data_IF_874426622809
#
_entry.id   IF_874426622809
#
_cell.length_a   1.000
_cell.length_b   1.000
_cell.length_c   1.000
_cell.angle_alpha   90.00
_cell.angle_beta   90.00
_cell.angle_gamma   90.00
#
_symmetry.space_group_name_H-M   'P 1'
#
loop_
_entity.id
_entity.type
_entity.pdbx_description
1 polymer ?
#
# COMPACT_ATOMS: atom_id res chain seq x y z
N UNK A 1 49.50 -45.95 -51.26
CA UNK A 1 48.35 -45.19 -51.09
C UNK A 1 47.96 -45.26 -49.50
N UNK A 2 47.93 -44.15 -49.51
CA UNK A 2 47.49 -42.79 -48.24
C UNK A 2 45.90 -42.46 -48.36
N UNK A 3 45.05 -43.91 -47.70
CA UNK A 3 44.09 -43.35 -47.18
C UNK A 3 43.78 -42.07 -46.30
N UNK A 4 42.98 -40.88 -46.55
CA UNK A 4 43.10 -39.47 -45.65
C UNK A 4 41.58 -40.08 -44.86
N UNK A 5 41.77 -39.93 -44.03
CA UNK A 5 40.21 -40.17 -42.87
C UNK A 5 39.78 -38.98 -42.67
N UNK A 6 38.76 -37.83 -42.98
CA UNK A 6 38.43 -36.43 -42.93
C UNK A 6 37.11 -37.00 -41.79
N UNK A 7 37.77 -36.77 -40.55
CA UNK A 7 36.80 -37.02 -39.43
C UNK A 7 35.79 -35.42 -39.44
N UNK A 8 34.65 -35.48 -39.78
CA UNK A 8 33.52 -34.75 -39.60
C UNK A 8 32.94 -34.57 -38.26
N UNK A 9 33.21 -33.45 -37.62
CA UNK A 9 32.85 -33.19 -36.08
C UNK A 9 31.57 -32.29 -36.65
N UNK A 10 30.58 -33.33 -36.55
CA UNK A 10 29.06 -32.90 -35.97
C UNK A 10 29.18 -32.15 -34.72
N UNK A 11 29.14 -30.16 -34.89
CA UNK A 11 28.88 -29.54 -33.62
C UNK A 11 27.73 -30.02 -33.48
N UNK A 12 27.07 -30.38 -32.51
CA UNK A 12 25.49 -30.31 -32.34
C UNK A 12 25.23 -29.07 -31.31
N UNK A 13 24.72 -27.88 -32.17
CA UNK A 13 24.58 -27.17 -31.70
C UNK A 13 23.12 -27.12 -30.61
N UNK A 14 22.99 -27.59 -29.27
CA UNK A 14 22.46 -27.95 -28.19
C UNK A 14 21.06 -26.52 -28.37
N UNK A 15 20.28 -25.92 -28.84
CA UNK A 15 19.76 -24.56 -28.92
C UNK A 15 18.71 -25.22 -27.77
N UNK A 16 19.23 -23.90 -26.69
CA UNK A 16 18.34 -23.97 -25.15
C UNK A 16 17.31 -22.89 -26.01
N UNK A 17 16.30 -23.99 -25.46
CA UNK A 17 15.00 -23.03 -26.12
C UNK A 17 14.71 -22.40 -24.46
N UNK A 18 15.09 -21.15 -24.30
CA UNK A 18 15.43 -20.42 -23.04
C UNK A 18 13.45 -20.24 -22.86
N UNK A 19 12.32 -21.21 -22.27
CA UNK A 19 10.86 -20.92 -22.34
C UNK A 19 10.89 -19.73 -21.92
N UNK A 20 10.30 -18.73 -22.24
CA UNK A 20 9.62 -17.42 -22.15
C UNK A 20 8.68 -17.81 -20.64
N UNK A 21 9.40 -17.04 -19.23
CA UNK A 21 8.66 -17.34 -18.31
C UNK A 21 7.06 -16.65 -18.47
N UNK A 22 6.26 -17.21 -17.66
CA UNK A 22 5.43 -16.50 -17.68
C UNK A 22 4.88 -16.71 -16.33
N UNK A 23 4.83 -14.97 -15.58
CA UNK A 23 4.47 -14.18 -14.22
C UNK A 23 3.10 -13.39 -13.93
N UNK A 24 2.30 -13.95 -12.82
CA UNK A 24 0.98 -13.98 -12.87
C UNK A 24 1.04 -12.48 -11.61
N UNK A 25 0.14 -11.59 -12.39
CA UNK A 25 0.58 -10.78 -11.00
C UNK A 25 -1.18 -10.37 -11.34
N UNK A 26 -1.19 -10.18 -9.59
CA UNK A 26 -2.75 -9.65 -9.52
C UNK A 26 -2.17 -8.41 -8.31
N UNK A 27 -3.46 -7.42 -9.20
CA UNK A 27 -3.56 -6.14 -8.88
C UNK A 27 -5.30 -5.92 -8.60
N UNK A 28 -5.13 -5.49 -7.33
CA UNK A 28 -6.87 -4.59 -6.93
C UNK A 28 -6.55 -2.76 -7.50
N UNK A 29 -7.94 -3.09 -8.15
CA UNK A 29 -7.87 -1.53 -8.80
C UNK A 29 -8.68 -0.24 -7.61
N UNK A 30 -7.72 0.98 -7.47
CA UNK A 30 -7.84 1.95 -6.45
C UNK A 30 -7.32 3.29 -7.42
N UNK A 31 -8.14 3.59 -8.69
CA UNK A 31 -7.12 4.64 -9.44
C UNK A 31 -6.83 4.32 -10.36
N UNK A 32 -5.48 4.67 -10.60
CA UNK A 32 -5.09 4.48 -11.78
C UNK A 32 -3.39 3.43 -11.83
N UNK A 33 -3.51 3.19 -10.63
CA UNK A 33 -2.32 2.59 -10.55
C UNK A 33 -1.84 0.79 -10.87
N UNK A 34 -3.07 0.00 -11.09
CA UNK A 34 -2.94 -1.10 -12.16
C UNK A 34 -3.06 -0.79 -13.35
N UNK A 35 -3.42 0.05 -14.06
CA UNK A 35 -2.68 0.46 -15.49
C UNK A 35 -1.42 0.72 -15.52
N UNK A 36 -0.98 1.56 -14.64
CA UNK A 36 0.55 2.21 -14.78
C UNK A 36 1.12 0.74 -14.61
N UNK A 37 0.95 -0.20 -13.41
CA UNK A 37 1.87 -1.23 -12.90
C UNK A 37 1.85 -1.88 -14.20
N UNK A 38 0.92 -2.38 -15.08
CA UNK A 38 0.49 -2.90 -16.27
C UNK A 38 1.39 -2.60 -17.49
N UNK A 39 1.67 -0.90 -17.61
CA UNK A 39 2.46 -0.28 -18.90
C UNK A 39 3.91 -1.03 -18.15
N UNK A 40 4.26 -0.76 -17.03
CA UNK A 40 5.52 -0.77 -16.56
C UNK A 40 5.93 -2.27 -17.20
N UNK A 41 4.81 -2.82 -16.12
CA UNK A 41 5.38 -4.81 -17.10
C UNK A 41 5.62 -5.02 -18.41
N UNK A 42 4.81 -4.38 -19.61
CA UNK A 42 4.94 -4.44 -20.99
C UNK A 42 6.39 -4.20 -20.99
N UNK A 43 7.24 -3.42 -20.71
CA UNK A 43 8.77 -2.76 -20.92
C UNK A 43 9.45 -3.89 -20.19
N UNK A 44 9.37 -4.58 -19.26
CA UNK A 44 9.79 -5.85 -19.16
C UNK A 44 9.71 -6.63 -19.96
N UNK A 45 8.53 -7.52 -20.57
CA UNK A 45 8.37 -8.12 -21.71
C UNK A 45 8.53 -7.60 -22.98
N UNK A 46 8.73 -6.53 -22.88
CA UNK A 46 10.14 -6.07 -24.18
C UNK A 46 11.27 -6.47 -24.42
N UNK A 47 12.06 -6.38 -22.83
CA UNK A 47 13.23 -6.35 -22.69
C UNK A 47 13.74 -7.54 -22.74
N UNK A 48 12.66 -8.43 -22.10
CA UNK A 48 13.29 -9.89 -21.89
C UNK A 48 12.97 -11.28 -22.67
N UNK A 49 11.67 -10.80 -23.24
CA UNK A 49 10.57 -12.22 -24.11
C UNK A 49 10.35 -12.65 -23.15
N UNK A 50 9.62 -12.69 -21.71
CA UNK A 50 8.61 -13.23 -20.68
C UNK A 50 7.23 -12.50 -20.82
N UNK A 51 6.57 -13.25 -20.03
CA UNK A 51 4.88 -12.89 -20.07
C UNK A 51 4.68 -12.27 -18.91
N UNK A 52 4.10 -11.26 -18.72
CA UNK A 52 2.90 -10.98 -17.12
C UNK A 52 1.77 -11.22 -17.77
N UNK A 53 0.75 -12.07 -17.06
CA UNK A 53 -0.69 -12.29 -16.97
C UNK A 53 -0.86 -11.77 -16.05
N UNK A 54 -1.62 -10.31 -15.95
CA UNK A 54 -2.19 -8.97 -15.40
C UNK A 54 -3.62 -9.19 -15.45
N UNK A 55 -3.42 -8.87 -13.70
CA UNK A 55 -5.00 -9.72 -13.23
C UNK A 55 -5.50 -8.68 -12.13
N UNK A 56 -6.54 -7.69 -12.71
CA UNK A 56 -7.06 -6.84 -12.29
C UNK A 56 -8.46 -7.08 -11.52
N UNK A 57 -8.11 -6.88 -9.87
CA UNK A 57 -9.56 -7.68 -9.60
C UNK A 57 -9.93 -6.05 -8.10
N UNK A 58 -10.94 -7.31 -7.73
CA UNK A 58 -11.49 -6.20 -6.28
C UNK A 58 -10.56 -5.84 -5.10
N UNK A 59 -10.65 -5.34 -4.61
CA UNK A 59 -10.07 -4.91 -3.22
C UNK A 59 -10.08 -6.10 -2.07
N UNK A 60 -11.62 -6.49 -2.27
CA UNK A 60 -11.87 -7.90 -1.18
C UNK A 60 -11.57 -9.25 -1.59
N UNK A 61 -10.96 -9.12 -2.83
CA UNK A 61 -10.73 -10.62 -3.57
C UNK A 61 -9.27 -10.55 -2.88
N UNK A 62 -8.37 -9.52 -2.91
CA UNK A 62 -7.02 -9.74 -2.28
C UNK A 62 -6.84 -9.78 -1.01
N UNK A 63 -7.78 -9.03 -0.42
CA UNK A 63 -8.03 -9.05 0.99
C UNK A 63 -8.51 -10.13 2.01
N UNK A 64 -9.14 -11.21 1.39
CA UNK A 64 -9.91 -11.73 1.72
C UNK A 64 -9.92 -13.37 1.05
N UNK A 65 -8.77 -13.28 0.02
CA UNK A 65 -8.61 -14.94 -0.41
C UNK A 65 -7.34 -15.04 -0.87
N UNK A 66 -6.57 -14.14 -0.40
CA UNK A 66 -4.75 -14.21 -1.16
C UNK A 66 -4.13 -15.24 -0.03
N UNK A 67 -4.46 -14.65 1.20
CA UNK A 67 -3.80 -15.74 2.27
C UNK A 67 -4.39 -17.25 1.71
N UNK A 68 -5.43 -17.62 1.55
CA UNK A 68 -5.80 -18.88 1.57
C UNK A 68 -5.25 -19.29 0.39
N UNK A 69 -5.25 -18.42 -1.08
CA UNK A 69 -4.06 -19.11 -1.93
C UNK A 69 -2.71 -18.87 -1.99
N UNK A 70 -2.28 -18.19 -1.13
CA UNK A 70 -0.80 -18.56 -0.30
C UNK A 70 -0.65 -20.08 0.18
N UNK A 71 -1.63 -20.05 1.10
CA UNK A 71 -1.92 -21.55 1.89
C UNK A 71 -1.77 -22.46 0.86
N UNK A 72 -2.69 -22.56 0.08
CA UNK A 72 -2.75 -23.80 -1.16
C UNK A 72 -1.73 -23.67 -2.32
N UNK A 73 -1.18 -22.82 -2.29
CA UNK A 73 -0.09 -22.97 -3.06
C UNK A 73 -0.59 -22.78 -4.95
N UNK A 74 -1.44 -21.78 -4.66
CA UNK A 74 -2.07 -21.72 -6.14
C UNK A 74 -2.28 -19.86 -6.49
N UNK A 75 -1.65 -19.21 -5.23
CA UNK A 75 -1.18 -17.78 -5.63
C UNK A 75 -0.89 -16.94 -6.42
N UNK A 76 -0.74 -16.02 -6.76
CA UNK A 76 0.01 -15.10 -8.06
C UNK A 76 1.25 -15.21 -7.54
N UNK A 77 2.17 -15.11 -8.29
CA UNK A 77 3.73 -14.83 -8.36
C UNK A 77 3.81 -13.62 -7.81
N UNK A 78 3.30 -12.20 -8.07
CA UNK A 78 3.35 -11.24 -7.81
C UNK A 78 2.10 -10.44 -7.54
N UNK A 79 2.24 -9.88 -6.21
CA UNK A 79 0.30 -9.52 -5.84
C UNK A 79 0.84 -8.09 -5.34
N UNK A 80 -0.10 -6.58 -5.74
CA UNK A 80 -0.55 -5.56 -5.28
C UNK A 80 -1.33 -5.82 -3.37
N UNK A 81 -0.72 -5.36 -2.70
CA UNK A 81 -1.35 -5.87 -1.41
C UNK A 81 -1.16 -4.72 -0.51
N UNK A 82 -1.72 -4.84 0.52
CA UNK A 82 -2.27 -3.94 1.81
C UNK A 82 -1.82 -4.45 3.17
N UNK A 83 -1.80 -5.57 2.88
CA UNK A 83 -1.49 -6.43 4.26
C UNK A 83 -0.14 -6.89 4.39
N UNK A 84 0.97 -5.82 4.82
CA UNK A 84 2.54 -5.73 4.56
C UNK A 84 3.15 -6.84 5.51
N UNK A 85 2.75 -6.62 6.57
CA UNK A 85 3.12 -7.60 7.38
C UNK A 85 2.71 -8.71 7.76
N UNK A 86 1.45 -9.05 7.73
CA UNK A 86 0.58 -9.94 7.67
C UNK A 86 0.72 -11.19 6.61
N UNK A 87 1.27 -10.96 5.94
CA UNK A 87 1.79 -12.10 4.73
C UNK A 87 3.33 -12.43 4.99
N UNK A 88 4.44 -11.78 5.73
CA UNK A 88 5.08 -11.45 5.44
C UNK A 88 6.10 -13.28 5.28
N UNK A 89 5.69 -14.25 5.80
CA UNK A 89 6.12 -15.70 6.38
C UNK A 89 6.25 -16.29 4.23
N UNK A 90 5.25 -15.97 3.88
CA UNK A 90 5.34 -16.22 2.30
C UNK A 90 6.50 -15.01 1.44
N UNK A 91 6.40 -14.16 1.66
CA UNK A 91 7.69 -13.29 1.04
C UNK A 91 8.98 -14.03 0.42
N UNK A 92 9.05 -13.68 -0.85
CA UNK A 92 10.77 -14.24 -1.47
C UNK A 92 11.71 -12.88 -0.90
N UNK A 93 12.74 -13.58 0.07
CA UNK A 93 13.72 -12.56 -0.24
C UNK A 93 14.39 -12.03 -1.23
N UNK A 94 14.31 -10.84 -1.90
CA UNK A 94 14.53 -10.31 -2.90
C UNK A 94 16.39 -9.39 -2.72
N UNK A 95 17.00 -9.70 -1.60
CA UNK A 95 17.81 -9.28 -1.60
C UNK A 95 19.07 -9.77 -2.08
N UNK A 96 19.16 -10.90 -2.95
CA UNK A 96 20.20 -11.44 -3.59
C UNK A 96 19.88 -10.70 -5.62
N UNK A 97 18.94 -10.46 -5.84
CA UNK A 97 18.56 -9.97 -6.87
C UNK A 97 18.38 -8.17 -7.41
N UNK A 98 18.52 -7.46 -6.13
CA UNK A 98 18.62 -5.94 -6.11
C UNK A 98 19.60 -5.20 -5.38
N UNK A 99 19.96 -4.06 -5.78
CA UNK A 99 20.74 -3.54 -5.65
C UNK A 99 20.19 -2.49 -3.48
N UNK A 100 20.45 -3.92 -2.54
CA UNK A 100 20.91 -3.85 -1.96
C UNK A 100 20.73 -1.82 -0.56
N UNK A 101 21.90 -1.91 -1.17
CA UNK A 101 22.34 -0.51 -0.12
C UNK A 101 21.67 0.59 -1.40
N UNK A 102 20.77 0.56 -2.60
CA UNK A 102 20.12 1.45 -3.17
C UNK A 102 18.70 1.45 -2.35
N UNK A 103 18.00 0.13 -1.99
CA UNK A 103 17.24 -0.27 -2.50
C UNK A 103 17.12 1.00 -0.49
N UNK A 104 17.62 0.64 0.83
CA UNK A 104 17.79 0.64 1.83
C UNK A 104 17.76 2.26 1.63
N UNK A 105 18.74 2.48 0.69
CA UNK A 105 19.09 4.58 0.48
C UNK A 105 17.49 4.98 0.25
N UNK A 106 16.60 4.39 -1.09
CA UNK A 106 15.50 5.17 -1.24
C UNK A 106 14.01 4.74 -0.04
N UNK A 107 14.39 2.92 0.03
CA UNK A 107 13.17 2.71 0.84
C UNK A 107 13.17 2.52 2.75
N UNK A 108 14.41 2.74 3.20
CA UNK A 108 14.66 2.19 4.16
C UNK A 108 13.49 2.45 5.18
N UNK A 109 12.59 3.59 5.06
CA UNK A 109 11.83 4.11 6.24
C UNK A 109 10.55 3.07 5.96
N UNK A 110 10.58 2.36 5.04
CA UNK A 110 9.32 1.44 4.81
C UNK A 110 9.72 -0.29 4.79
N UNK A 111 10.51 -0.52 4.40
CA UNK A 111 11.22 -1.71 4.17
C UNK A 111 10.61 -2.98 5.52
N UNK A 112 10.99 -2.07 6.48
CA UNK A 112 10.68 -2.57 7.77
C UNK A 112 9.21 -3.15 8.20
N UNK A 113 8.40 -2.64 7.47
CA UNK A 113 6.93 -2.97 7.04
C UNK A 113 6.81 -4.37 6.60
N UNK A 114 7.43 -4.66 5.69
CA UNK A 114 7.30 -6.34 4.93
C UNK A 114 8.17 -6.80 6.13
N UNK A 115 9.30 -6.51 6.67
CA UNK A 115 10.13 -7.20 7.23
C UNK A 115 9.65 -8.63 8.00
N UNK A 116 10.05 -9.92 8.43
CA UNK A 116 9.96 -10.55 9.48
C UNK A 116 9.93 -10.15 11.00
N UNK A 117 9.56 -10.65 11.87
CA UNK A 117 10.10 -10.07 13.54
C UNK A 117 11.24 -10.79 13.66
N UNK A 118 11.98 -10.20 14.13
CA UNK A 118 13.35 -10.61 14.84
C UNK A 118 14.53 -10.20 14.09
N UNK A 119 14.82 -9.41 13.62
CA UNK A 119 15.96 -8.40 13.10
C UNK A 119 16.02 -8.68 12.10
N UNK A 120 15.51 -9.53 10.68
CA UNK A 120 15.32 -9.59 9.86
C UNK A 120 15.68 -8.25 8.83
N UNK A 121 16.72 -8.62 8.20
CA UNK A 121 16.91 -7.53 7.27
C UNK A 121 16.73 -7.74 6.15
N UNK A 122 15.97 -8.40 5.60
CA UNK A 122 15.60 -8.96 4.10
C UNK A 122 14.93 -7.76 3.17
N UNK A 123 15.04 -7.75 1.85
CA UNK A 123 13.71 -6.86 1.41
C UNK A 123 12.88 -8.05 0.41
N UNK A 124 11.85 -7.63 0.88
CA UNK A 124 10.38 -8.79 0.23
C UNK A 124 9.67 -7.88 -0.04
N UNK A 125 9.76 -6.38 -0.68
CA UNK A 125 8.35 -5.94 -1.54
C UNK A 125 8.84 -4.36 -1.48
N UNK A 126 8.35 -3.65 -2.26
CA UNK A 126 8.38 -2.42 -3.03
C UNK A 126 7.12 -1.65 -2.68
N UNK A 127 7.80 -0.43 -2.20
CA UNK A 127 6.45 0.30 -1.82
C UNK A 127 5.90 1.01 -3.27
N UNK A 128 4.81 0.79 -3.85
CA UNK A 128 4.46 1.68 -4.96
C UNK A 128 3.49 2.82 -4.87
N UNK A 129 3.06 2.94 -3.59
CA UNK A 129 2.33 4.23 -3.39
C UNK A 129 2.80 3.99 -1.65
N UNK A 130 2.46 5.65 -1.38
CA UNK A 130 2.35 5.97 0.26
C UNK A 130 1.11 6.80 0.32
N UNK A 131 0.02 6.46 1.01
CA UNK A 131 -1.13 7.43 1.05
C UNK A 131 -0.98 8.01 2.50
N UNK A 132 -1.48 9.34 2.95
CA UNK A 132 -1.42 9.85 4.38
C UNK A 132 -2.65 10.49 4.45
N UNK A 133 -3.12 9.65 5.18
CA UNK A 133 -4.60 10.34 5.86
C UNK A 133 -4.62 11.74 6.81
N UNK A 134 -5.45 12.18 6.16
CA UNK A 134 -5.52 13.59 6.49
C UNK A 134 -6.67 14.35 6.22
N UNK A 135 -7.09 15.61 6.96
CA UNK A 135 -8.33 16.06 6.55
C UNK A 135 -7.99 16.81 5.09
N UNK A 136 -9.17 16.97 4.11
CA UNK A 136 -8.78 18.29 3.27
C UNK A 136 -10.03 19.14 3.00
N UNK A 137 -9.67 20.30 3.46
CA UNK A 137 -10.43 21.69 3.35
C UNK A 137 -10.96 22.28 1.82
N UNK A 138 -11.81 22.44 1.88
CA UNK A 138 -12.51 23.30 1.59
C UNK A 138 -12.24 24.74 1.26
N UNK A 139 -11.04 25.29 1.26
CA UNK A 139 -10.59 26.68 0.92
C UNK A 139 -12.01 27.56 0.56
N UNK A 140 -12.32 27.74 -0.40
CA UNK A 140 -13.54 28.63 -0.93
C UNK A 140 -14.64 28.44 -0.22
N UNK A 141 -14.86 27.69 0.61
CA UNK A 141 -16.17 27.67 1.58
C UNK A 141 -15.95 28.41 2.32
N UNK A 142 -14.69 28.58 3.35
CA UNK A 142 -14.18 29.10 4.08
C UNK A 142 -14.41 30.33 3.77
N UNK A 143 -13.44 30.72 2.71
CA UNK A 143 -13.41 32.66 1.53
C UNK A 143 -15.49 32.76 1.54
N UNK A 144 -16.07 32.29 1.07
CA UNK A 144 -17.39 32.16 1.15
C UNK A 144 -18.20 32.59 2.32
N UNK A 145 -18.09 31.93 3.36
CA UNK A 145 -18.98 32.06 4.85
C UNK A 145 -17.94 33.32 5.63
N UNK A 146 -16.72 33.84 4.80
CA UNK A 146 -15.86 35.13 5.24
C UNK A 146 -15.38 34.52 7.41
N UNK A 147 -14.71 32.95 7.00
CA UNK A 147 -14.27 32.50 8.20
C UNK A 147 -12.85 32.34 8.01
N UNK A 148 -12.07 32.61 8.14
CA UNK A 148 -10.68 32.46 8.73
C UNK A 148 -10.47 30.94 9.09
N UNK A 149 -9.63 29.99 7.92
CA UNK A 149 -9.33 28.91 8.42
C UNK A 149 -8.39 28.90 9.91
N UNK A 150 -8.45 27.88 11.03
CA UNK A 150 -7.45 27.59 11.95
C UNK A 150 -6.37 27.75 11.32
N UNK A 151 -5.20 28.02 12.15
CA UNK A 151 -4.14 28.07 11.78
C UNK A 151 -3.40 26.67 12.08
N UNK A 152 -2.05 26.09 11.40
CA UNK A 152 -1.18 25.38 12.13
C UNK A 152 -0.98 24.83 13.47
N UNK A 153 -1.48 23.77 13.58
CA UNK A 153 -1.51 23.65 15.05
C UNK A 153 -2.64 23.86 16.35
N UNK A 154 -3.76 24.85 15.17
CA UNK A 154 -5.15 24.52 15.95
C UNK A 154 -5.53 22.50 16.37
N UNK A 155 -6.04 23.10 17.65
CA UNK A 155 -7.19 21.82 18.24
C UNK A 155 -8.19 21.49 17.17
N UNK A 156 -8.85 20.02 17.58
CA UNK A 156 -9.96 20.12 16.86
C UNK A 156 -10.87 20.84 17.04
N UNK A 157 -11.10 21.48 18.59
CA UNK A 157 -12.21 22.19 18.92
C UNK A 157 -12.08 23.35 17.84
N UNK A 158 -10.94 24.30 17.92
CA UNK A 158 -10.96 25.39 16.81
C UNK A 158 -11.37 24.45 15.21
N UNK A 159 -11.15 23.67 15.06
CA UNK A 159 -11.54 23.21 13.77
C UNK A 159 -13.60 23.28 13.61
N UNK A 160 -13.70 22.58 14.88
CA UNK A 160 -15.36 22.50 14.73
C UNK A 160 -15.60 23.46 15.04
N UNK A 161 -15.16 24.51 15.71
CA UNK A 161 -16.15 25.95 15.75
C UNK A 161 -16.35 26.23 14.64
N UNK A 162 -15.06 26.92 13.45
CA UNK A 162 -15.23 27.28 12.47
C UNK A 162 -15.88 26.76 11.53
N UNK A 163 -16.10 25.11 11.54
CA UNK A 163 -16.80 24.37 10.74
C UNK A 163 -17.93 24.85 11.13
N UNK A 164 -19.03 24.89 12.27
CA UNK A 164 -20.19 24.96 12.49
C UNK A 164 -20.49 26.50 11.95
N UNK A 165 -19.38 27.68 12.09
CA UNK A 165 -20.21 28.65 11.23
C UNK A 165 -20.57 28.53 9.91
N UNK A 166 -19.03 27.92 9.13
CA UNK A 166 -18.95 27.89 7.61
C UNK A 166 -20.52 26.55 7.81
N UNK A 167 -20.50 25.90 8.44
CA UNK A 167 -21.74 25.17 7.90
C UNK A 167 -22.95 26.16 8.40
N UNK A 168 -22.85 26.87 9.47
CA UNK A 168 -24.68 27.62 9.13
C UNK A 168 -24.44 29.03 8.65
N UNK A 169 -23.49 29.50 8.21
CA UNK A 169 -23.64 31.10 6.49
C UNK A 169 -23.97 30.34 5.42
N UNK A 170 -23.23 28.82 5.00
CA UNK A 170 -23.65 28.69 3.89
C UNK A 170 -24.52 27.53 4.00
N UNK A 171 -25.49 27.28 4.75
CA UNK A 171 -26.71 26.50 5.07
C UNK A 171 -26.66 24.94 5.01
N UNK A 172 -25.17 24.48 5.13
CA UNK A 172 -24.35 22.97 4.63
C UNK A 172 -25.22 22.02 5.44
N UNK A 173 -25.60 20.98 5.23
CA UNK A 173 -25.77 20.17 5.83
C UNK A 173 -25.38 19.55 6.70
N UNK A 174 -23.65 18.99 6.72
CA UNK A 174 -22.77 18.86 7.65
C UNK A 174 -21.81 19.70 7.21
N UNK A 175 -20.95 20.29 8.08
CA UNK A 175 -19.35 21.07 8.11
C UNK A 175 -18.37 20.31 8.14
N UNK A 176 -18.19 18.44 8.24
CA UNK A 176 -17.95 17.71 8.42
C UNK A 176 -17.72 16.69 7.96
N UNK A 177 -17.45 15.82 6.75
CA UNK A 177 -17.33 14.63 6.19
C UNK A 177 -16.57 13.75 6.76
N UNK A 178 -16.23 12.12 7.23
CA UNK A 178 -15.84 11.21 7.53
C UNK A 178 -16.32 10.12 7.01
N UNK A 179 -15.54 9.38 6.43
CA UNK A 179 -15.83 7.87 5.82
C UNK A 179 -15.64 6.84 7.14
N UNK A 180 -16.35 5.50 7.40
CA UNK A 180 -16.47 4.39 7.99
C UNK A 180 -15.65 3.73 8.74
N UNK A 181 -14.58 3.89 8.02
CA UNK A 181 -13.32 3.31 7.68
C UNK A 181 -12.26 3.71 8.86
N UNK A 182 -12.04 2.12 9.54
CA UNK A 182 -11.03 2.14 11.20
C UNK A 182 -10.05 3.45 11.60
N UNK A 183 -9.14 2.98 10.21
CA UNK A 183 -8.07 4.04 9.67
C UNK A 183 -8.21 5.09 9.82
N UNK A 184 -9.25 5.92 9.07
CA UNK A 184 -9.59 7.30 9.02
C UNK A 184 -9.51 7.89 10.60
N UNK A 185 -9.85 7.20 11.12
CA UNK A 185 -10.10 7.28 12.62
C UNK A 185 -8.94 7.15 13.47
N UNK A 186 -8.31 6.42 13.35
CA UNK A 186 -6.78 6.60 13.93
C UNK A 186 -5.87 7.76 14.20
N UNK A 187 -5.85 8.44 12.65
CA UNK A 187 -5.19 9.89 13.15
C UNK A 187 -5.95 10.73 14.20
N UNK A 188 -7.16 11.12 13.88
CA UNK A 188 -7.65 11.68 15.29
C UNK A 188 -7.73 11.66 16.67
N UNK A 189 -7.68 10.21 16.62
CA UNK A 189 -7.68 9.62 18.15
C UNK A 189 -5.82 9.13 18.50
N UNK A 190 -5.19 9.89 17.54
CA UNK A 190 -3.74 9.79 17.73
C UNK A 190 -3.74 11.26 18.34
N UNK A 191 -4.40 12.04 18.26
CA UNK A 191 -4.37 13.40 18.69
C UNK A 191 -5.03 13.78 19.91
N UNK A 192 -5.86 12.87 20.51
CA UNK A 192 -6.27 12.67 21.56
C UNK A 192 -5.30 11.92 22.90
N UNK A 193 -4.32 11.39 22.12
CA UNK A 193 -3.17 10.34 22.76
C UNK A 193 -3.55 9.13 23.39
N UNK A 194 -4.70 8.77 22.00
CA UNK A 194 -4.71 7.27 21.63
C UNK A 194 -3.36 6.26 21.08
N UNK A 195 -3.60 5.16 22.20
CA UNK A 195 -2.39 3.95 22.01
C UNK A 195 -2.82 2.96 21.19
N UNK A 196 -2.76 2.33 19.90
CA UNK A 196 -3.31 1.12 19.59
C UNK A 196 -2.70 -0.03 19.73
N UNK A 197 -1.11 -0.43 20.40
CA UNK A 197 -0.37 -0.95 20.32
C UNK A 197 0.39 -0.34 21.52
N UNK A 198 1.41 -1.01 22.73
CA UNK A 198 2.23 -0.91 23.67
C UNK A 198 3.30 -2.10 23.55
N UNK A 199 4.31 -2.46 23.64
CA UNK A 199 5.21 -3.18 23.59
C UNK A 199 4.77 -4.55 22.74
N UNK A 200 4.02 -4.41 21.35
CA UNK A 200 3.73 -5.24 20.80
C UNK A 200 2.19 -6.02 20.65
N UNK A 201 1.61 -5.60 21.92
CA UNK A 201 0.62 -5.87 22.19
C UNK A 201 -0.46 -4.82 21.99
N UNK A 202 -1.12 -5.76 21.51
CA UNK A 202 -2.89 -4.49 20.27
C UNK A 202 -3.53 -3.77 21.73
N UNK A 203 -4.12 -2.67 21.94
CA UNK A 203 -4.70 -1.95 22.49
C UNK A 203 -6.25 -1.92 22.16
N UNK A 204 -7.08 -2.48 22.36
CA UNK A 204 -8.22 -1.96 21.98
C UNK A 204 -9.20 -0.95 22.08
N UNK A 205 -9.18 -0.54 23.55
CA UNK A 205 -9.76 1.26 24.18
C UNK A 205 -8.54 1.74 25.50
N UNK A 206 -8.22 3.17 24.70
CA UNK A 206 -7.46 3.50 26.25
C UNK A 206 -8.40 4.90 26.49
N UNK A 207 -8.11 5.82 27.47
CA UNK A 207 -8.27 7.25 27.69
C UNK A 207 -8.68 8.27 26.52
N UNK A 208 -7.55 8.06 25.46
CA UNK A 208 -7.41 8.82 24.52
C UNK A 208 -8.48 8.40 23.51
N UNK A 209 -8.67 7.06 23.22
CA UNK A 209 -9.26 6.61 22.09
C UNK A 209 -11.14 6.77 22.70
N UNK A 210 -11.04 7.26 24.17
CA UNK A 210 -12.60 7.18 24.43
C UNK A 210 -12.89 9.03 24.43
N UNK A 211 -11.88 9.40 24.51
CA UNK A 211 -11.92 11.11 24.59
C UNK A 211 -12.13 11.52 22.97
N UNK A 212 -11.88 11.03 21.93
CA UNK A 212 -12.10 10.91 20.82
C UNK A 212 -13.25 10.77 20.37
N UNK A 213 -13.74 9.49 20.48
CA UNK A 213 -15.46 8.68 20.33
C UNK A 213 -15.91 9.61 21.01
N UNK A 214 -16.13 9.91 22.43
CA UNK A 214 -17.06 10.75 23.09
C UNK A 214 -17.46 12.28 21.52
N UNK A 215 -16.11 13.18 21.82
CA UNK A 215 -16.60 13.93 20.72
C UNK A 215 -17.17 13.64 19.61
N UNK A 216 -16.24 12.87 18.98
CA UNK A 216 -16.47 12.70 17.77
C UNK A 216 -18.14 12.29 17.22
N UNK A 217 -18.89 11.20 18.46
CA UNK A 217 -20.22 11.05 18.40
C UNK A 217 -21.03 12.44 19.04
N UNK A 218 -20.51 13.16 19.35
CA UNK A 218 -20.79 14.67 19.96
C UNK A 218 -21.33 15.24 18.46
N UNK A 219 -20.30 14.91 17.84
CA UNK A 219 -20.22 16.31 16.51
C UNK A 219 -21.48 15.46 15.26
N UNK A 220 -21.98 14.26 15.64
CA UNK A 220 -22.74 13.69 14.87
C UNK A 220 -23.92 14.16 15.09
N UNK A 221 -24.24 14.97 16.63
CA UNK A 221 -25.58 14.96 16.68
C UNK A 221 -26.00 16.86 16.35
N UNK A 222 -24.72 17.56 16.01
CA UNK A 222 -25.13 18.34 15.56
C UNK A 222 -25.56 18.97 14.26
#
# INVERSE_FOLDING_TARGET
MKKSILLASVLAASSFSVNAAEIKFVCYQDSNECDVLQQMSSVWENSTGNTVNFEVVGYDVVRDQLENQLEAGSAPDVARITNLGGLNQYYLDLTPYVDAGAWEANYGATLPWYRKPSGDNGIYGWQTQLTVTGPYVNVTMFEDAGVDMPEEGASWDDWADALRVVKSELGLTSGLAMDRTAHRWAGPAFSYGAKFHENGVPILVDEGFRDFAETFVGWHKE
#
